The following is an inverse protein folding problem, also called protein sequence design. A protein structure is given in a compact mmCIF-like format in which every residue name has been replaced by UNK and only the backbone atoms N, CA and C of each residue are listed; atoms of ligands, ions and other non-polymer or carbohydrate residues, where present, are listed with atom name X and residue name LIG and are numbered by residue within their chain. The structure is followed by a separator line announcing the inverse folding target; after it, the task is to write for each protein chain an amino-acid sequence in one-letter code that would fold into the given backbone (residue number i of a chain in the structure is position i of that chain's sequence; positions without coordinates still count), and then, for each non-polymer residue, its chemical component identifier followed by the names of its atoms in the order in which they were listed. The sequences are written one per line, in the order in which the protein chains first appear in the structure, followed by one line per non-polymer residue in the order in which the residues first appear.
data_IF_658258680892
#
_entry.id   IF_658258680892
#
_cell.length_a   1.000
_cell.length_b   1.000
_cell.length_c   1.000
_cell.angle_alpha   90.00
_cell.angle_beta   90.00
_cell.angle_gamma   90.00
#
_symmetry.space_group_name_H-M   'P 1'
#
loop_
_entity.id
_entity.type
_entity.pdbx_description
1 polymer ?
#
# COMPACT_ATOMS: atom_id res chain seq x y z
N UNK A 1 18.72 -14.04 -20.52
CA UNK A 1 18.21 -13.04 -20.70
C UNK A 1 17.49 -12.30 -19.37
N UNK A 2 17.11 -11.13 -19.54
CA UNK A 2 16.76 -10.09 -18.10
C UNK A 2 15.11 -10.44 -18.52
N UNK A 3 14.59 -10.98 -17.28
CA UNK A 3 12.64 -11.47 -16.84
C UNK A 3 11.84 -10.34 -17.51
N UNK A 4 11.62 -10.65 -18.49
CA UNK A 4 10.27 -9.61 -18.90
C UNK A 4 9.04 -9.05 -17.72
N UNK A 5 8.68 -8.14 -18.01
CA UNK A 5 8.00 -7.91 -17.01
C UNK A 5 6.67 -6.88 -17.33
N UNK A 6 5.89 -8.66 -16.57
CA UNK A 6 4.27 -7.49 -16.92
C UNK A 6 3.99 -6.95 -15.67
N UNK A 7 2.85 -5.47 -15.88
CA UNK A 7 2.59 -4.84 -14.60
C UNK A 7 1.19 -4.22 -14.96
N UNK A 8 0.56 -4.70 -14.22
CA UNK A 8 -0.93 -4.47 -13.65
C UNK A 8 -1.46 -3.62 -12.96
N UNK A 9 -1.78 -2.46 -13.16
CA UNK A 9 -2.45 -1.28 -12.17
C UNK A 9 -1.28 -0.38 -12.12
N UNK A 10 -1.75 0.89 -12.74
CA UNK A 10 -1.36 2.44 -12.96
C UNK A 10 -1.88 3.66 -11.95
N UNK A 11 -2.39 2.85 -10.76
CA UNK A 11 -2.83 3.59 -10.33
C UNK A 11 -1.28 5.19 -9.45
N UNK A 12 -1.84 5.44 -8.13
CA UNK A 12 -1.13 6.38 -7.52
C UNK A 12 0.53 5.60 -7.33
N UNK A 13 0.37 4.35 -6.56
CA UNK A 13 1.59 3.49 -6.91
C UNK A 13 2.50 2.83 -7.77
N UNK A 14 1.57 2.54 -8.70
CA UNK A 14 2.17 1.52 -9.48
C UNK A 14 2.55 2.46 -10.88
N UNK A 15 2.69 3.42 -10.90
CA UNK A 15 2.84 4.10 -11.77
C UNK A 15 4.38 5.17 -11.73
N UNK A 16 4.89 4.73 -10.28
CA UNK A 16 5.86 5.63 -9.96
C UNK A 16 7.18 3.83 -9.97
N UNK A 17 6.29 2.59 -9.61
CA UNK A 17 6.64 1.46 -9.44
C UNK A 17 7.39 1.16 -11.20
N UNK A 18 6.85 0.97 -12.49
CA UNK A 18 6.37 0.98 -13.60
C UNK A 18 7.61 2.02 -14.09
N UNK A 19 7.72 2.97 -14.03
CA UNK A 19 8.87 4.00 -14.15
C UNK A 19 10.44 3.76 -13.92
N UNK A 20 10.67 3.07 -12.57
CA UNK A 20 11.50 2.58 -11.90
C UNK A 20 12.21 0.94 -12.81
N UNK A 21 10.99 0.22 -12.92
CA UNK A 21 11.33 -1.00 -13.52
C UNK A 21 11.94 -0.19 -15.33
N UNK A 22 11.16 0.44 -15.51
CA UNK A 22 11.98 0.57 -17.07
C UNK A 22 13.39 1.68 -17.15
N UNK A 23 13.38 2.60 -16.21
CA UNK A 23 14.60 3.11 -15.54
C UNK A 23 15.71 2.05 -15.33
N UNK A 24 15.37 0.78 -14.82
CA UNK A 24 16.39 -0.24 -14.34
C UNK A 24 16.52 -0.92 -15.49
N UNK A 25 15.82 -1.00 -16.76
CA UNK A 25 16.40 -1.59 -18.68
C UNK A 25 15.83 -2.96 -18.29
N UNK A 26 14.04 -3.18 -17.18
CA UNK A 26 13.60 -4.17 -17.67
C UNK A 26 12.28 -3.80 -18.73
N UNK A 27 12.40 -4.84 -19.91
CA UNK A 27 11.53 -4.53 -21.02
C UNK A 27 10.11 -4.83 -20.63
N UNK A 28 8.68 -3.67 -20.19
CA UNK A 28 7.58 -4.18 -19.14
C UNK A 28 6.59 -3.66 -20.33
N UNK A 29 5.57 -4.79 -20.37
CA UNK A 29 4.03 -4.51 -20.30
C UNK A 29 3.14 -4.19 -19.58
N UNK A 30 2.58 -3.03 -19.96
CA UNK A 30 1.57 -2.52 -18.96
C UNK A 30 0.45 -2.38 -19.39
N UNK A 31 -0.80 -3.17 -18.67
CA UNK A 31 -2.62 -2.68 -18.47
C UNK A 31 -2.67 -1.75 -17.34
N UNK A 32 -3.75 -1.05 -17.55
CA UNK A 32 -4.60 -0.35 -17.00
C UNK A 32 -6.25 -0.24 -17.12
N UNK A 33 -7.00 -0.89 -16.35
CA UNK A 33 -8.74 -0.79 -16.38
C UNK A 33 -8.87 0.62 -17.00
N UNK A 34 -8.43 1.67 -16.97
CA UNK A 34 -8.77 3.47 -17.82
C UNK A 34 -7.30 3.15 -18.38
N UNK A 35 -7.68 3.04 -19.56
CA UNK A 35 -6.42 3.34 -20.89
C UNK A 35 -5.54 4.32 -20.61
N UNK A 36 -6.31 5.80 -20.31
CA UNK A 36 -5.35 6.70 -20.72
C UNK A 36 -3.82 7.05 -19.44
N UNK A 37 -4.47 6.02 -18.45
CA UNK A 37 -3.01 5.87 -17.49
C UNK A 37 -2.06 5.05 -17.97
N UNK A 38 -1.80 4.27 -19.39
CA UNK A 38 -1.25 3.44 -19.93
C UNK A 38 -0.10 5.00 -20.58
N UNK A 39 -0.45 5.59 -21.25
CA UNK A 39 -0.07 6.45 -22.54
C UNK A 39 1.26 6.99 -21.99
N UNK A 40 1.27 7.72 -20.34
CA UNK A 40 2.92 8.21 -19.88
C UNK A 40 3.79 6.83 -19.85
N UNK A 41 3.25 5.96 -19.79
CA UNK A 41 4.20 4.30 -19.40
C UNK A 41 4.53 3.82 -20.67
N UNK A 42 4.13 4.07 -21.88
CA UNK A 42 4.09 3.97 -23.10
C UNK A 42 5.25 4.72 -23.90
N UNK A 43 4.91 6.30 -23.10
CA UNK A 43 6.11 7.33 -23.70
C UNK A 43 7.20 7.14 -23.37
N UNK A 44 7.51 6.68 -22.23
CA UNK A 44 8.45 6.25 -20.80
C UNK A 44 9.20 4.69 -21.44
N UNK A 45 8.73 4.02 -22.22
CA UNK A 45 9.48 3.02 -23.35
C UNK A 45 8.22 1.88 -23.18
N UNK A 46 7.20 1.83 -21.84
CA UNK A 46 6.49 0.60 -21.86
C UNK A 46 5.68 -0.05 -23.26
N UNK A 47 5.51 -1.14 -23.35
CA UNK A 47 4.34 -1.77 -24.72
C UNK A 47 3.61 -1.64 -23.77
N UNK A 48 2.33 -1.50 -24.40
CA UNK A 48 0.69 -1.38 -24.14
C UNK A 48 0.10 -3.04 -24.09
N UNK A 49 -0.27 -3.56 -23.30
CA UNK A 49 -1.28 -4.96 -23.44
C UNK A 49 -2.52 -4.11 -23.41
N UNK A 50 -3.63 -5.10 -24.51
CA UNK A 50 -4.61 -5.23 -24.85
C UNK A 50 -5.52 -5.42 -23.12
N UNK A 51 -5.33 -6.82 -22.39
CA UNK A 51 -5.77 -7.19 -21.03
C UNK A 51 -4.96 -7.55 -20.27
N UNK A 52 -5.37 -8.15 -19.02
CA UNK A 52 -4.50 -8.45 -18.41
C UNK A 52 -3.63 -10.37 -18.34
N UNK A 53 -4.70 -10.73 -19.26
CA UNK A 53 -4.44 -12.34 -19.54
C UNK A 53 -2.94 -12.03 -20.93
N UNK A 54 -3.13 -10.95 -21.71
CA UNK A 54 -2.04 -10.44 -22.96
C UNK A 54 -0.84 -9.90 -22.43
N UNK A 55 -0.90 -9.21 -20.97
CA UNK A 55 0.00 -8.72 -20.54
C UNK A 55 0.81 -9.94 -19.74
N UNK A 56 0.08 -10.95 -19.19
CA UNK A 56 0.80 -12.02 -18.98
C UNK A 56 1.74 -13.28 -19.84
N UNK A 57 0.73 -13.43 -21.17
CA UNK A 57 1.19 -14.05 -22.49
C UNK A 57 2.42 -13.80 -22.96
N UNK A 58 2.73 -11.95 -22.31
CA UNK A 58 4.29 -11.46 -23.05
C UNK A 58 5.23 -11.37 -22.07
N UNK A 59 5.10 -11.88 -21.14
CA UNK A 59 5.76 -11.54 -19.58
C UNK A 59 5.84 -13.37 -18.56
N UNK A 60 7.25 -12.77 -18.09
CA UNK A 60 7.80 -14.28 -17.11
C UNK A 60 7.45 -13.66 -15.49
N UNK A 61 7.62 -12.86 -15.56
CA UNK A 61 7.00 -11.59 -13.82
C UNK A 61 5.67 -11.12 -14.22
N UNK A 62 4.51 -11.11 -13.27
CA UNK A 62 3.72 -10.42 -13.79
C UNK A 62 3.40 -10.15 -12.34
N UNK A 63 3.46 -8.37 -12.43
CA UNK A 63 3.39 -7.58 -11.26
C UNK A 63 1.82 -7.17 -11.18
N UNK A 64 0.88 -7.09 -10.14
CA UNK A 64 0.03 -6.53 -9.80
C UNK A 64 -0.38 -6.00 -9.18
N UNK A 65 -1.09 -4.50 -8.96
CA UNK A 65 -0.54 -3.13 -7.62
C UNK A 65 -2.45 -2.29 -8.01
N UNK A 66 -3.29 -3.17 -7.69
CA UNK A 66 -4.45 -2.51 -7.69
C UNK A 66 -4.98 -2.38 -6.06
N UNK A 67 -6.24 -2.10 -6.22
CA UNK A 67 -6.96 -1.23 -4.77
C UNK A 67 -7.67 -2.42 -4.20
N UNK A 68 -8.23 -3.50 -4.47
CA UNK A 68 -8.93 -4.21 -3.35
C UNK A 68 -8.97 -5.61 -4.08
N UNK A 69 -9.27 -6.28 -2.97
CA UNK A 69 -9.62 -7.91 -3.10
C UNK A 69 -10.22 -8.36 -4.21
N UNK A 70 -11.09 -8.14 -4.66
CA UNK A 70 -12.14 -8.11 -5.78
C UNK A 70 -11.35 -7.58 -6.72
N UNK A 71 -10.62 -6.75 -6.78
CA UNK A 71 -9.91 -6.20 -8.25
C UNK A 71 -8.27 -6.82 -8.25
N UNK A 72 -7.98 -7.54 -7.43
CA UNK A 72 -6.86 -8.66 -7.95
C UNK A 72 -7.30 -9.91 -8.24
N UNK A 73 -8.65 -10.48 -7.86
CA UNK A 73 -9.31 -11.58 -8.07
C UNK A 73 -9.42 -11.28 -9.59
N UNK A 74 -10.68 -10.44 -10.07
CA UNK A 74 -10.93 -9.79 -11.33
C UNK A 74 -9.67 -10.01 -12.42
N UNK A 75 -8.00 -9.39 -12.07
CA UNK A 75 -7.79 -8.95 -12.90
C UNK A 75 -6.50 -10.34 -13.07
N UNK A 76 -6.57 -11.49 -12.27
CA UNK A 76 -5.83 -12.64 -12.13
C UNK A 76 -6.72 -13.52 -12.28
N UNK A 77 -7.73 -13.73 -11.85
CA UNK A 77 -8.58 -14.98 -12.44
C UNK A 77 -9.87 -14.56 -12.86
N UNK A 78 -10.19 -13.65 -13.27
CA UNK A 78 -11.53 -12.79 -14.05
C UNK A 78 -10.93 -13.23 -15.50
N UNK A 79 -12.22 -13.61 -16.74
CA UNK A 79 -12.42 -13.77 -17.84
C UNK A 79 -11.15 -13.77 -19.03
N UNK A 80 -10.56 -12.62 -18.59
CA UNK A 80 -9.29 -12.32 -19.44
C UNK A 80 -8.13 -12.01 -18.37
N UNK A 81 -8.00 -12.57 -17.50
CA UNK A 81 -7.23 -12.48 -16.09
C UNK A 81 -5.87 -12.79 -16.80
N UNK A 82 -4.49 -12.83 -15.91
CA UNK A 82 -3.82 -12.84 -15.97
C UNK A 82 -3.55 -14.79 -15.88
N UNK A 83 -4.54 -15.56 -15.65
CA UNK A 83 -4.57 -16.58 -15.31
C UNK A 83 -4.77 -17.63 -16.53
N UNK A 84 -5.21 -16.55 -17.39
CA UNK A 84 -5.27 -17.38 -19.40
C UNK A 84 -4.16 -17.06 -20.25
N UNK A 85 -3.09 -15.79 -19.49
CA UNK A 85 -2.34 -15.82 -20.84
C UNK A 85 -1.13 -16.53 -20.11
N UNK A 86 -0.59 -16.57 -18.44
CA UNK A 86 0.57 -16.79 -18.42
C UNK A 86 0.76 -18.13 -18.59
N UNK A 87 1.95 -18.85 -18.55
CA UNK A 87 2.51 -19.82 -18.86
C UNK A 87 3.01 -20.50 -18.04
N UNK A 88 3.05 -22.02 -17.44
CA UNK A 88 4.02 -22.83 -16.67
C UNK A 88 4.96 -22.44 -16.61
N UNK A 89 5.55 -22.18 -15.28
CA UNK A 89 6.86 -21.48 -14.74
C UNK A 89 6.52 -19.90 -14.74
N UNK A 90 5.71 -19.56 -15.06
CA UNK A 90 5.76 -18.00 -14.91
C UNK A 90 5.56 -17.35 -13.07
N UNK A 91 5.53 -16.58 -12.68
CA UNK A 91 5.63 -16.25 -11.99
C UNK A 91 4.39 -14.76 -11.52
N UNK A 92 3.31 -15.13 -10.53
CA UNK A 92 2.67 -13.80 -10.51
C UNK A 92 2.90 -13.17 -8.72
N UNK A 93 3.35 -11.62 -9.07
CA UNK A 93 3.99 -10.89 -7.59
C UNK A 93 2.48 -9.74 -7.35
N UNK A 94 2.17 -10.39 -6.36
CA UNK A 94 0.76 -9.10 -6.37
C UNK A 94 1.59 -8.34 -4.98
N UNK A 95 1.57 -7.07 -5.56
CA UNK A 95 1.58 -5.78 -4.82
C UNK A 95 0.75 -4.87 -3.84
N UNK A 96 -0.13 -5.53 -4.34
CA UNK A 96 -1.61 -4.85 -3.38
C UNK A 96 -1.89 -5.47 -2.29
N UNK A 97 -2.47 -4.28 -1.09
CA UNK A 97 -2.80 -4.82 -0.11
C UNK A 97 -4.34 -5.60 -0.25
N UNK A 98 -4.22 -7.06 0.03
CA UNK A 98 -5.60 -8.01 -0.06
C UNK A 98 -5.58 -8.37 0.93
N UNK A 99 -6.79 -9.46 1.14
CA UNK A 99 -6.95 -10.70 2.51
C UNK A 99 -5.79 -11.78 2.29
N UNK A 100 -5.07 -11.81 3.09
CA UNK A 100 -4.57 -13.15 3.24
C UNK A 100 -5.29 -14.35 3.34
N UNK A 101 -6.38 -14.67 3.46
CA UNK A 101 -7.06 -15.73 3.18
C UNK A 101 -7.34 -15.67 1.07
N UNK A 102 -8.17 -14.51 0.77
CA UNK A 102 -7.89 -14.72 -0.64
C UNK A 102 -6.42 -14.83 -1.60
N UNK A 103 -5.19 -13.99 -0.99
CA UNK A 103 -3.96 -14.80 -1.33
C UNK A 103 -3.77 -16.22 -1.47
N UNK A 104 -4.15 -16.90 -0.35
CA UNK A 104 -4.03 -18.74 -0.33
C UNK A 104 -4.66 -18.98 -1.57
N UNK A 105 -5.53 -18.24 -1.70
CA UNK A 105 -6.79 -19.39 -2.69
C UNK A 105 -6.75 -18.60 -3.86
N UNK A 106 -5.99 -17.40 -3.94
CA UNK A 106 -5.37 -17.19 -5.76
C UNK A 106 -4.17 -17.70 -6.21
N UNK A 107 -3.25 -18.00 -4.98
CA UNK A 107 -1.70 -18.98 -5.25
C UNK A 107 -2.56 -20.76 -5.68
N UNK A 108 -3.31 -21.22 -4.82
CA UNK A 108 -3.81 -22.48 -5.25
C UNK A 108 -3.94 -22.71 -6.85
N UNK A 109 -5.32 -21.73 -7.14
CA UNK A 109 -5.10 -21.59 -8.71
C UNK A 109 -4.74 -21.61 -9.12
N UNK A 110 -3.35 -20.11 -9.34
CA UNK A 110 -2.24 -20.12 -10.37
C UNK A 110 -1.60 -21.47 -10.16
N UNK A 111 -1.38 -22.13 -9.01
CA UNK A 111 -0.76 -23.39 -8.99
C UNK A 111 -0.87 -24.72 -9.68
N UNK A 112 -2.17 -24.86 -10.05
CA UNK A 112 -3.08 -25.91 -10.86
C UNK A 112 -3.01 -25.59 -12.13
N UNK A 113 -2.04 -24.44 -12.33
CA UNK A 113 -1.78 -24.28 -13.84
C UNK A 113 -0.09 -23.91 -13.98
N UNK A 114 0.78 -24.48 -13.10
CA UNK A 114 1.87 -24.11 -12.86
C UNK A 114 2.44 -23.07 -13.21
N UNK A 115 1.55 -22.29 -12.18
CA UNK A 115 1.92 -20.11 -11.95
C UNK A 115 2.25 -20.23 -10.30
N UNK A 116 3.91 -19.68 -10.34
CA UNK A 116 4.18 -19.21 -8.82
C UNK A 116 3.30 -18.28 -8.81
N UNK A 117 3.07 -18.01 -7.37
CA UNK A 117 2.39 -16.81 -6.67
C UNK A 117 3.67 -16.30 -5.48
N UNK A 118 4.19 -15.08 -5.69
CA UNK A 118 4.33 -14.11 -4.01
C UNK A 118 3.31 -13.09 -3.87
N UNK A 119 3.07 -12.82 -2.63
CA UNK A 119 2.44 -11.77 -1.95
C UNK A 119 3.50 -10.56 -1.42
N UNK A 120 3.31 -9.23 -2.66
CA UNK A 120 4.90 -8.47 -1.71
C UNK A 120 4.13 -7.41 -1.63
N UNK A 121 3.36 -6.94 -1.02
CA UNK A 121 2.63 -5.54 -0.42
C UNK A 121 3.48 -4.55 0.24
N UNK A 122 3.38 -3.38 -0.04
CA UNK A 122 4.23 -2.52 0.21
C UNK A 122 3.98 -1.35 0.95
N UNK A 123 4.72 -0.41 1.71
CA UNK A 123 4.71 0.61 2.20
C UNK A 123 5.58 1.47 1.89
N UNK A 124 5.49 3.02 2.12
CA UNK A 124 6.19 4.16 1.45
C UNK A 124 5.69 5.16 1.11
N UNK A 125 4.03 5.09 0.63
CA UNK A 125 3.48 6.21 -0.14
C UNK A 125 4.20 6.50 -1.90
N UNK A 126 2.93 7.02 -2.09
CA UNK A 126 3.42 7.61 -3.79
C UNK A 126 4.97 8.22 -3.84
N UNK A 127 5.82 9.30 -2.91
CA UNK A 127 6.82 9.54 -2.83
C UNK A 127 8.19 8.08 -2.81
N UNK A 128 7.76 7.18 -1.99
CA UNK A 128 8.68 6.11 -1.57
C UNK A 128 8.11 5.07 -3.72
N UNK A 129 7.30 5.09 -3.99
CA UNK A 129 6.93 4.43 -5.08
C UNK A 129 7.94 5.31 -5.94
N UNK A 130 7.73 6.72 -6.40
CA UNK A 130 8.38 7.67 -7.06
C UNK A 130 9.22 7.36 -6.98
N UNK A 131 10.25 7.10 -5.89
CA UNK A 131 11.79 7.30 -5.64
C UNK A 131 12.62 5.87 -5.88
N UNK A 132 11.67 5.03 -5.98
CA UNK A 132 12.46 3.37 -5.63
C UNK A 132 12.55 3.09 -4.20
N UNK A 133 12.21 3.62 -3.10
CA UNK A 133 12.71 3.48 -2.14
C UNK A 133 11.76 2.66 -1.17
N UNK A 134 11.09 2.19 -1.52
CA UNK A 134 9.43 0.81 -0.44
C UNK A 134 9.97 0.03 0.16
N UNK A 135 9.14 -0.37 1.18
CA UNK A 135 9.68 -1.22 1.89
C UNK A 135 8.46 -2.47 1.43
N UNK A 136 9.23 -3.98 1.24
CA UNK A 136 8.17 -4.49 0.23
C UNK A 136 8.79 -6.15 1.60
N UNK A 137 7.20 -6.71 1.89
CA UNK A 137 7.10 -7.47 2.68
C UNK A 137 6.70 -8.75 1.95
N UNK A 138 7.47 -9.62 1.87
CA UNK A 138 7.47 -11.09 0.56
C UNK A 138 6.80 -12.15 1.24
N UNK A 139 5.98 -12.56 1.07
CA UNK A 139 5.48 -14.08 1.46
C UNK A 139 5.69 -15.15 0.29
N UNK A 140 6.14 -16.05 -0.02
CA UNK A 140 6.33 -17.06 -0.93
C UNK A 140 7.27 -17.85 -0.60
N UNK A 141 7.32 -18.35 -1.78
CA UNK A 141 8.68 -19.42 -1.76
C UNK A 141 9.78 -18.94 -1.59
N UNK A 142 11.07 -18.77 -1.24
CA UNK A 142 12.73 -18.55 -1.02
C UNK A 142 12.89 -18.46 -3.08
N UNK A 143 12.81 -19.43 -3.72
CA UNK A 143 13.03 -19.57 -4.77
C UNK A 143 12.68 -18.61 -5.82
N UNK A 144 11.35 -18.10 -6.08
CA UNK A 144 10.53 -17.20 -6.28
C UNK A 144 11.24 -15.93 -6.07
N UNK A 145 11.31 -15.68 -4.63
CA UNK A 145 11.79 -14.42 -4.05
C UNK A 145 12.94 -14.05 -4.90
N UNK A 146 14.24 -15.25 -4.72
CA UNK A 146 15.33 -14.55 -5.63
C UNK A 146 15.06 -14.43 -6.86
N UNK A 147 14.17 -14.81 -7.51
CA UNK A 147 14.04 -15.01 -9.03
C UNK A 147 13.58 -13.65 -9.23
N UNK A 148 12.18 -12.94 -8.18
CA UNK A 148 11.87 -11.54 -8.41
C UNK A 148 13.01 -10.57 -7.95
N UNK A 149 13.75 -10.24 -7.41
CA UNK A 149 14.66 -9.94 -6.32
C UNK A 149 15.08 -8.91 -7.21
N UNK A 150 15.81 -8.45 -8.62
CA UNK A 150 16.22 -7.71 -9.63
C UNK A 150 15.12 -6.61 -9.45
N UNK A 151 13.89 -6.96 -9.81
CA UNK A 151 12.51 -6.15 -9.79
C UNK A 151 12.35 -5.45 -8.75
N UNK A 152 12.29 -6.37 -7.41
CA UNK A 152 12.32 -5.61 -5.79
C UNK A 152 13.13 -4.96 -5.95
N UNK A 153 14.74 -4.84 -5.82
CA UNK A 153 15.15 -3.71 -5.96
C UNK A 153 15.51 -2.27 -6.83
N UNK A 154 14.59 -2.50 -7.62
CA UNK A 154 14.15 -1.19 -8.43
C UNK A 154 13.04 -0.42 -8.34
N UNK A 155 12.53 -1.05 -7.45
CA UNK A 155 11.12 -0.41 -6.53
C UNK A 155 11.47 -0.07 -5.46
N UNK A 156 12.27 -0.62 -4.57
CA UNK A 156 12.54 -0.54 -2.94
C UNK A 156 13.74 -0.77 -2.54
N UNK A 157 13.92 -0.56 -0.99
CA UNK A 157 15.15 -0.56 -0.32
C UNK A 157 15.30 -1.42 0.73
N UNK A 158 14.00 -1.48 1.53
CA UNK A 158 13.86 -2.48 2.19
C UNK A 158 12.98 -3.93 1.90
N UNK A 159 13.79 -5.07 1.54
CA UNK A 159 13.24 -5.96 1.16
C UNK A 159 12.87 -6.93 1.89
N UNK A 160 11.88 -7.62 2.51
CA UNK A 160 12.11 -8.65 3.45
C UNK A 160 11.28 -9.56 3.32
N UNK A 161 11.49 -11.06 2.81
CA UNK A 161 10.95 -12.52 2.83
C UNK A 161 10.69 -12.85 4.27
N UNK A 162 9.09 -12.89 4.52
CA UNK A 162 9.05 -12.61 5.76
C UNK A 162 8.15 -13.93 5.98
N UNK A 163 8.10 -14.78 4.83
CA UNK A 163 7.60 -16.45 5.61
C UNK A 163 6.80 -17.23 4.07
N UNK A 164 6.16 -18.28 4.42
CA UNK A 164 5.28 -18.64 2.89
C UNK A 164 4.10 -17.43 2.57
N UNK A 165 3.99 -18.21 1.59
CA UNK A 165 2.53 -17.79 0.83
C UNK A 165 1.48 -16.95 1.84
N UNK A 166 1.14 -15.54 1.77
CA UNK A 166 0.02 -14.84 2.58
C UNK A 166 0.77 -14.11 3.63
N UNK A 167 2.05 -14.68 3.87
CA UNK A 167 3.03 -14.04 5.18
C UNK A 167 3.08 -12.55 5.45
N UNK A 168 3.36 -11.87 3.46
CA UNK A 168 3.62 -10.37 3.46
C UNK A 168 2.13 -9.66 3.32
N UNK A 169 0.90 -10.54 3.36
CA UNK A 169 0.10 -9.56 3.32
C UNK A 169 -0.38 -9.80 5.19
N UNK A 170 0.12 -10.63 5.51
CA UNK A 170 -0.28 -10.70 6.92
C UNK A 170 0.79 -9.39 7.70
N UNK A 171 2.19 -9.36 7.37
CA UNK A 171 2.63 -8.06 7.80
C UNK A 171 2.37 -7.22 7.50
N UNK A 172 2.16 -6.94 6.26
CA UNK A 172 1.07 -5.38 5.62
C UNK A 172 0.36 -5.40 6.38
N UNK A 173 -0.78 -5.64 7.18
CA UNK A 173 -1.43 -5.89 8.25
C UNK A 173 -1.30 -5.10 9.76
N UNK A 174 -0.01 -5.75 9.93
CA UNK A 174 0.80 -5.41 11.25
C UNK A 174 1.30 -4.19 11.02
N UNK A 175 1.40 -3.79 9.75
CA UNK A 175 1.87 -2.41 9.65
C UNK A 175 0.90 -1.40 9.42
N UNK A 176 -0.16 -1.62 8.84
CA UNK A 176 -1.54 -0.87 8.80
C UNK A 176 -1.68 -0.76 10.56
N UNK A 177 -2.09 -1.82 11.41
CA UNK A 177 -2.41 -1.51 13.02
C UNK A 177 -1.61 -0.38 13.61
N UNK A 178 -0.12 -0.62 13.21
CA UNK A 178 1.03 0.53 14.03
C UNK A 178 0.99 2.15 13.22
N UNK A 179 0.56 1.74 12.02
CA UNK A 179 0.17 3.04 10.58
C UNK A 179 -0.88 4.14 11.50
N UNK A 180 -2.10 3.52 12.02
CA UNK A 180 -3.05 4.51 12.23
C UNK A 180 -3.06 4.30 13.96
N UNK A 181 -2.43 3.41 14.52
CA UNK A 181 -2.37 3.73 16.12
C UNK A 181 -1.44 5.10 16.31
N UNK A 182 -0.74 5.05 15.57
CA UNK A 182 0.24 5.87 15.85
C UNK A 182 -0.26 7.13 15.08
N UNK A 183 -0.80 7.06 14.31
CA UNK A 183 -1.96 8.30 13.67
C UNK A 183 -2.42 8.91 15.30
N UNK A 184 -3.35 8.16 15.62
CA UNK A 184 -4.56 8.26 16.77
C UNK A 184 -3.43 9.05 17.94
N UNK A 185 -2.41 8.50 18.20
CA UNK A 185 -1.42 9.23 19.12
C UNK A 185 -1.10 10.25 18.85
N UNK A 186 -0.40 10.46 17.65
CA UNK A 186 -0.15 11.52 17.08
C UNK A 186 -1.27 12.89 17.13
N UNK A 187 -2.02 12.68 16.54
CA UNK A 187 -3.47 14.03 17.09
C UNK A 187 -3.69 13.68 18.30
N UNK A 188 -3.65 12.64 19.55
CA UNK A 188 -4.14 13.23 20.73
C UNK A 188 -2.87 14.10 21.19
N UNK A 189 -1.33 13.67 21.25
CA UNK A 189 -0.54 14.75 21.76
C UNK A 189 -0.75 15.87 21.21
N UNK A 190 -1.12 16.26 19.65
CA UNK A 190 -0.78 17.46 19.42
C UNK A 190 -2.00 17.99 19.40
N UNK A 191 -3.25 17.47 19.93
CA UNK A 191 -4.12 18.19 20.79
C UNK A 191 -4.38 18.60 22.46
N UNK A 192 -3.42 17.79 22.78
CA UNK A 192 -2.84 18.10 24.26
C UNK A 192 -2.17 19.48 24.63
N UNK A 193 -1.13 18.98 23.49
CA UNK A 193 -0.29 20.37 23.16
C UNK A 193 -0.66 21.70 22.91
N UNK A 194 -1.91 21.65 22.08
CA UNK A 194 -2.64 22.96 21.53
C UNK A 194 -3.23 22.88 22.62
N UNK A 195 -3.76 22.50 23.30
CA UNK A 195 -5.00 22.80 24.79
C UNK A 195 -4.08 23.58 26.13
N UNK A 196 -2.87 22.27 26.32
CA UNK A 196 -1.36 23.47 27.23
C UNK A 196 -0.52 24.31 26.79
N UNK A 197 -1.33 24.83 25.57
CA UNK A 197 -0.82 26.35 25.19
C UNK A 197 1.12 26.21 24.83
N UNK A 198 1.25 25.01 24.39
CA UNK A 198 2.71 24.79 23.79
C UNK A 198 2.57 25.21 22.09
N UNK A 199 4.18 25.45 21.83
CA UNK A 199 4.18 25.76 20.60
C UNK A 199 4.10 24.04 20.04
N UNK A 200 3.67 24.12 19.30
CA UNK A 200 3.94 22.66 18.57
C UNK A 200 4.50 22.41 17.66
N UNK A 201 5.21 22.93 17.25
CA UNK A 201 6.90 22.62 16.18
C UNK A 201 7.60 22.09 17.47
N UNK A 202 7.88 23.28 18.27
CA UNK A 202 8.85 22.81 19.51
C UNK A 202 8.33 21.70 19.96
N UNK A 203 7.51 21.50 20.42
CA UNK A 203 7.18 20.17 21.20
C UNK A 203 7.13 18.43 20.08
N UNK A 204 6.98 18.92 18.89
CA UNK A 204 7.48 17.83 17.75
C UNK A 204 8.45 17.54 17.83
N UNK A 205 9.32 18.84 17.72
CA UNK A 205 11.12 18.34 17.63
C UNK A 205 11.28 17.96 18.97
N UNK A 206 10.95 18.06 20.05
CA UNK A 206 11.30 17.62 21.40
C UNK A 206 11.18 16.05 21.53
N UNK A 207 10.23 15.40 21.46
CA UNK A 207 9.65 14.18 21.33
C UNK A 207 10.21 13.26 20.05
N UNK A 208 10.44 13.49 19.05
CA UNK A 208 10.75 13.07 17.27
C UNK A 208 11.61 12.29 18.16
N UNK A 209 12.46 12.19 18.20
CA UNK A 209 13.94 11.64 18.62
C UNK A 209 13.83 10.48 19.83
N UNK A 210 13.06 10.92 20.89
CA UNK A 210 13.17 10.07 21.62
C UNK A 210 11.76 8.63 21.51
N UNK A 211 11.75 7.24 22.70
CA UNK A 211 11.08 6.76 22.80
C UNK A 211 9.55 7.06 22.17
N UNK A 212 9.01 8.05 22.32
CA UNK A 212 7.85 8.46 21.57
C UNK A 212 7.64 8.65 19.90
N UNK A 213 9.23 8.44 19.53
CA UNK A 213 9.42 8.56 17.69
C UNK A 213 8.66 7.04 16.95
N UNK A 214 8.42 7.86 16.28
CA UNK A 214 7.48 7.20 14.76
C UNK A 214 7.46 8.12 13.38
N UNK A 215 7.29 7.50 12.58
CA UNK A 215 7.32 7.40 10.96
C UNK A 215 5.97 8.47 11.16
N UNK A 216 5.08 8.36 11.81
CA UNK A 216 3.42 9.27 11.65
C UNK A 216 4.30 10.59 12.12
N UNK A 217 4.55 10.43 13.50
CA UNK A 217 4.82 11.83 14.19
C UNK A 217 6.09 12.50 13.05
N UNK A 218 7.35 12.04 12.93
CA UNK A 218 8.44 13.00 12.41
C UNK A 218 7.36 13.26 10.96
N UNK A 219 7.09 12.60 10.04
CA UNK A 219 6.56 13.43 8.33
C UNK A 219 4.87 13.57 8.57
N UNK A 220 3.97 13.00 9.33
CA UNK A 220 2.61 13.62 9.08
C UNK A 220 2.50 14.63 10.31
N UNK A 221 3.28 14.42 11.50
CA UNK A 221 2.74 15.45 13.02
C UNK A 221 2.99 17.02 11.82
N UNK A 222 4.44 17.01 11.39
CA UNK A 222 4.73 18.59 10.69
C UNK A 222 2.97 18.83 9.70
N UNK A 223 2.68 18.15 8.92
CA UNK A 223 1.64 18.19 8.22
C UNK A 223 0.20 18.62 8.73
N UNK A 224 -0.10 17.98 10.44
CA UNK A 224 -1.25 17.93 10.80
C UNK A 224 -1.17 19.56 11.32
N UNK A 225 0.14 19.92 11.38
CA UNK A 225 0.19 21.40 12.27
C UNK A 225 0.05 22.53 11.32
N UNK A 226 0.12 22.30 10.17
CA UNK A 226 0.22 22.98 8.59
C UNK A 226 -0.85 23.29 7.98
N UNK A 227 -1.75 22.24 8.74
CA UNK A 227 -2.90 21.60 8.15
C UNK A 227 -3.23 21.44 6.41
N UNK A 228 -1.86 20.70 6.46
CA UNK A 228 -1.58 20.08 4.55
C UNK A 228 -1.93 19.21 4.83
N UNK A 229 -3.36 18.90 4.15
CA UNK A 229 -3.95 17.71 3.97
C UNK A 229 -4.11 16.64 2.57
N UNK A 230 -3.05 16.80 2.06
CA UNK A 230 -2.36 16.37 0.52
C UNK A 230 -2.33 14.70 0.51
N UNK A 231 -3.30 13.91 0.23
CA UNK A 231 -2.93 12.36 0.53
C UNK A 231 -1.49 12.20 0.04
N UNK A 232 -0.78 11.09 0.90
CA UNK A 232 0.61 10.47 0.34
C UNK A 232 -0.75 8.57 0.21
N UNK A 233 -1.40 8.75 1.45
CA UNK A 233 -2.59 7.49 1.32
C UNK A 233 -3.98 8.21 1.35
N UNK A 234 -4.92 8.10 1.09
CA UNK A 234 -6.36 8.70 1.39
C UNK A 234 -6.64 7.77 2.28
N UNK A 235 -7.56 8.68 3.29
CA UNK A 235 -8.95 8.12 4.09
C UNK A 235 -9.39 6.56 3.62
N UNK A 236 -9.52 6.69 2.15
CA UNK A 236 -10.79 5.58 1.47
C UNK A 236 -10.17 4.34 1.51
N UNK A 237 -8.72 4.51 1.19
CA UNK A 237 -7.86 3.18 1.13
C UNK A 237 -6.90 3.09 2.61
N UNK A 238 -6.97 3.68 3.43
CA UNK A 238 -6.75 2.94 4.48
C UNK A 238 -7.81 2.67 5.19
N UNK A 239 -9.01 3.20 5.10
CA UNK A 239 -10.65 2.33 5.17
C UNK A 239 -10.67 0.88 4.84
N UNK A 240 -10.29 1.00 4.04
CA UNK A 240 -10.21 -0.43 2.83
C UNK A 240 -9.04 -1.18 3.73
N UNK A 241 -7.85 -0.98 3.99
CA UNK A 241 -6.76 -1.19 4.76
C UNK A 241 -7.60 -1.95 6.43
N UNK A 242 -8.02 -1.46 6.79
CA UNK A 242 -8.89 -1.21 8.34
C UNK A 242 -9.34 -2.32 8.38
N UNK A 243 -10.57 -2.52 7.37
CA UNK A 243 -11.43 -3.51 6.85
C UNK A 243 -10.52 -5.13 7.27
N UNK A 244 -9.81 -5.25 6.20
CA UNK A 244 -8.65 -6.59 5.90
C UNK A 244 -8.00 -6.45 7.38
N UNK A 245 -7.71 -5.95 7.89
CA UNK A 245 -7.42 -5.71 9.84
C UNK A 245 -8.18 -6.45 10.44
N UNK A 246 -9.05 -5.69 10.50
CA UNK A 246 -10.37 -6.18 11.55
C UNK A 246 -11.00 -7.70 10.96
N UNK A 247 -11.56 -7.79 9.54
CA UNK A 247 -11.73 -9.21 9.11
C UNK A 247 -10.65 -10.22 9.67
N UNK A 248 -9.24 -10.22 9.53
CA UNK A 248 -8.22 -10.92 9.86
C UNK A 248 -8.49 -11.14 11.23
N UNK A 249 -8.32 -10.19 11.95
CA UNK A 249 -8.06 -10.13 13.56
C UNK A 249 -9.91 -11.14 14.00
N UNK A 250 -10.92 -11.04 13.64
CA UNK A 250 -12.15 -12.13 13.62
C UNK A 250 -12.13 -13.46 13.41
N UNK A 251 -11.14 -13.41 12.53
CA UNK A 251 -10.65 -15.15 12.47
C UNK A 251 -9.59 -15.11 12.65
N UNK A 252 -8.76 -14.73 13.25
CA UNK A 252 -7.92 -15.15 14.36
C UNK A 252 -8.09 -15.31 15.55
N UNK A 253 -9.43 -14.69 15.95
CA UNK A 253 -10.19 -14.34 17.32
C UNK A 253 -8.92 -13.72 18.27
N UNK A 254 -8.25 -12.54 17.86
CA UNK A 254 -7.96 -11.51 18.55
C UNK A 254 -8.45 -9.80 18.93
N UNK A 255 -8.37 -9.24 19.60
CA UNK A 255 -8.47 -8.27 19.82
C UNK A 255 -7.97 -7.25 19.18
N UNK A 256 -8.23 -5.77 18.57
CA UNK A 256 -7.84 -4.98 17.81
C UNK A 256 -8.30 -3.77 18.30
N UNK A 257 -8.05 -3.02 19.69
CA UNK A 257 -9.01 -2.05 20.17
C UNK A 257 -8.33 -0.39 19.86
N UNK A 258 -7.35 -0.30 19.55
CA UNK A 258 -6.99 0.88 18.48
C UNK A 258 -7.48 0.99 17.24
N UNK A 259 -7.08 -0.08 16.34
CA UNK A 259 -7.55 -0.17 14.98
C UNK A 259 -9.36 0.00 14.62
N UNK A 260 -10.19 -0.91 15.70
CA UNK A 260 -11.24 -0.59 15.53
C UNK A 260 -11.91 1.32 16.28
N UNK A 261 -11.24 2.14 16.90
CA UNK A 261 -11.61 2.57 17.59
C UNK A 261 -11.31 3.71 16.11
N UNK A 262 -9.83 3.51 15.40
CA UNK A 262 -9.66 4.60 14.23
C UNK A 262 -10.57 3.91 12.97
N UNK A 263 -11.01 3.27 13.12
CA UNK A 263 -11.79 2.31 11.50
C UNK A 263 -13.19 3.37 11.92
N UNK A 264 -13.35 3.56 12.93
CA UNK A 264 -14.89 4.47 13.45
C UNK A 264 -15.14 5.77 13.03
N UNK A 265 -13.55 6.17 13.61
CA UNK A 265 -13.07 7.40 13.21
C UNK A 265 -12.89 8.21 11.82
N UNK A 266 -12.51 7.30 11.30
CA UNK A 266 -12.61 7.40 9.74
C UNK A 266 -13.86 7.34 9.18
N UNK A 267 -14.64 6.50 9.73
CA UNK A 267 -15.95 6.50 9.02
C UNK A 267 -16.99 7.73 9.26
N UNK A 268 -16.76 8.14 10.40
CA UNK A 268 -17.09 9.53 10.32
C UNK A 268 -16.68 10.74 9.23
N UNK A 269 -15.30 10.79 9.01
CA UNK A 269 -14.46 11.50 8.16
C UNK A 269 -14.69 11.29 6.98
N UNK A 270 -15.16 9.86 6.59
CA UNK A 270 -16.13 9.50 5.44
C UNK A 270 -17.53 9.89 5.11
N UNK A 271 -18.14 10.10 5.96
CA UNK A 271 -19.77 10.77 6.02
C UNK A 271 -19.43 12.25 6.01
N UNK A 272 -18.52 12.46 6.25
CA UNK A 272 -18.15 14.40 5.60
C UNK A 272 -18.30 14.83 4.12
N UNK A 273 -17.52 13.59 3.79
CA UNK A 273 -16.81 13.52 2.16
C UNK A 273 -15.19 14.37 2.29
N UNK A 274 -14.31 13.54 3.44
CA UNK A 274 -13.71 13.72 3.52
C UNK A 274 -12.61 12.56 3.20
N UNK A 275 -12.75 11.56 2.30
CA UNK A 275 -12.19 10.09 2.22
C UNK A 275 -11.11 10.30 1.01
N UNK A 276 -11.29 11.00 0.25
CA UNK A 276 -10.48 11.41 -0.77
C UNK A 276 -8.75 12.44 -0.20
N UNK A 277 -8.72 13.19 1.07
CA UNK A 277 -8.27 13.46 2.42
C UNK A 277 -6.81 12.59 3.09
N UNK A 278 -5.61 13.08 2.93
CA UNK A 278 -4.56 12.16 3.23
C UNK A 278 -5.26 11.37 4.96
N UNK A 279 -4.31 10.45 4.96
CA UNK A 279 -5.10 9.82 6.71
C UNK A 279 -4.43 9.64 8.00
N UNK A 280 -3.76 11.47 7.62
CA UNK A 280 -3.78 11.66 8.57
C UNK A 280 -4.66 13.25 9.46
N UNK A 281 -5.48 13.46 7.78
CA UNK A 281 -6.74 13.67 8.33
C UNK A 281 -7.60 12.94 9.61
N UNK A 282 -6.92 12.16 10.16
CA UNK A 282 -7.93 11.56 11.16
C UNK A 282 -7.54 12.82 12.37
N UNK A 283 -7.14 13.55 12.48
CA UNK A 283 -7.08 14.65 13.57
C UNK A 283 -8.03 15.55 13.87
N UNK A 284 -8.95 15.51 12.17
CA UNK A 284 -10.15 16.02 12.33
C UNK A 284 -11.27 15.98 13.42
N UNK A 285 -11.66 14.22 13.34
CA UNK A 285 -12.15 13.38 14.03
C UNK A 285 -12.16 13.48 15.69
N UNK A 286 -10.52 14.04 15.71
CA UNK A 286 -9.95 14.34 17.34
C UNK A 286 -10.41 15.74 17.61
N UNK A 287 -10.32 16.81 16.83
CA UNK A 287 -10.62 17.80 16.61
C UNK A 287 -12.33 18.15 17.08
N UNK A 288 -12.81 17.55 16.53
CA UNK A 288 -14.38 17.72 16.38
C UNK A 288 -14.57 17.50 17.83
N UNK A 289 -14.54 16.08 17.90
CA UNK A 289 -14.48 15.34 19.82
C UNK A 289 -14.19 16.92 20.58
N UNK A 290 -13.18 17.24 20.60
CA UNK A 290 -12.44 18.21 21.49
C UNK A 290 -12.90 19.66 21.54
N UNK A 291 -13.96 19.61 20.27
CA UNK A 291 -14.34 21.24 20.04
C UNK A 291 -13.00 21.91 19.80
N UNK A 292 -11.93 21.80 19.65
CA UNK A 292 -10.49 22.68 19.64
C UNK A 292 -9.80 21.89 18.37
N UNK A 293 -9.31 22.95 17.55
CA UNK A 293 -8.79 22.98 16.08
C UNK A 293 -7.03 23.12 16.75
N UNK A 294 -6.40 22.32 15.85
CA UNK A 294 -4.76 22.16 15.67
C UNK A 294 -4.06 23.18 14.76
N UNK A 295 -4.28 24.31 15.18
CA UNK A 295 -3.69 25.19 14.15
C UNK A 295 -2.39 26.41 14.41
N UNK A 296 -1.11 25.13 15.25
CA UNK A 296 0.10 25.76 15.04
C UNK A 296 0.23 27.17 15.96
N UNK A 297 -0.63 27.96 16.17
CA UNK A 297 -0.94 29.55 16.73
C UNK A 297 -0.74 28.85 18.20
N UNK A 298 -0.22 29.83 19.13
CA UNK A 298 0.00 30.05 20.11
C UNK A 298 -1.28 30.49 20.30
N UNK A 299 -1.90 30.77 21.75
CA UNK A 299 -2.95 31.08 22.23
C UNK A 299 -2.72 32.31 22.89
#
# INVERSE_FOLDING_TARGET
MSERIGFIGLGIMGRGMTLNLLKAGFAVTVWNRTASRMEPMVAAGATAGSSPANVAANSDIIITCVSDTPDVEAVILGENGVIHGAQPGSLVVDMSTISPQATREISGRLAEKGVAMLDAPISGGSEGAAKGTLSIMIGGAAADVARAMPAFEAMGKTITHVGPTAAGQTVKLVNQILVVVNMLAVGEALLFAQAGGLDLQKTLDAVKAGAAGSWMLSNRGPQVVERDWRPGFTIDLQQKDLRLVLEAADQMGIPVLGTSTVFNLYRTLQRQGLGEEGNHALVKALEHLAGLEINGRSA
#
